data_IF_859261946979
#
_entry.id   IF_859261946979
#
_cell.length_a   1.000
_cell.length_b   1.000
_cell.length_c   1.000
_cell.angle_alpha   90.00
_cell.angle_beta   90.00
_cell.angle_gamma   90.00
#
_symmetry.space_group_name_H-M   'P 1'
#
loop_
_entity.id
_entity.type
_entity.pdbx_description
1 polymer ?
#
# COMPACT_ATOMS: atom_id res chain seq x y z
N UNK A 1 16.39 7.15 9.91
CA UNK A 1 16.01 8.09 8.63
C UNK A 1 15.92 9.41 10.05
N UNK A 2 17.08 10.52 9.77
CA UNK A 2 16.97 11.28 9.78
C UNK A 2 17.39 12.68 8.99
N UNK A 3 16.42 13.87 9.09
CA UNK A 3 16.50 15.05 8.00
C UNK A 3 17.33 16.14 8.76
N UNK A 4 17.89 16.78 7.69
CA UNK A 4 18.90 18.11 8.29
C UNK A 4 18.26 18.83 7.57
N UNK A 5 17.66 19.97 7.91
CA UNK A 5 17.67 21.49 7.02
C UNK A 5 18.52 22.50 7.98
N UNK A 6 18.24 24.06 7.25
CA UNK A 6 18.63 25.05 8.06
C UNK A 6 18.07 25.49 9.37
N UNK A 7 17.05 24.56 10.15
CA UNK A 7 16.72 24.93 11.53
C UNK A 7 16.86 23.57 12.31
N UNK A 8 17.76 22.68 11.96
CA UNK A 8 18.26 21.59 12.80
C UNK A 8 18.19 20.25 11.91
N UNK A 9 18.19 19.29 12.54
CA UNK A 9 18.37 17.70 12.86
C UNK A 9 17.40 17.05 13.43
N UNK A 10 16.39 16.61 12.85
CA UNK A 10 15.26 15.75 12.81
C UNK A 10 15.37 14.38 12.71
N UNK A 11 15.06 13.61 13.45
CA UNK A 11 15.72 11.95 13.74
C UNK A 11 13.63 11.31 13.94
N UNK A 12 13.33 10.86 12.56
CA UNK A 12 12.48 10.60 12.37
C UNK A 12 12.31 9.22 12.46
N UNK A 13 12.68 8.00 12.41
CA UNK A 13 12.81 6.80 12.68
C UNK A 13 14.29 6.83 13.41
N UNK A 14 14.42 5.88 13.93
CA UNK A 14 15.25 4.96 14.60
C UNK A 14 15.30 3.28 15.04
N UNK A 15 16.46 2.67 15.16
CA UNK A 15 15.87 1.27 15.70
C UNK A 15 14.75 0.26 15.09
N UNK A 16 14.52 0.81 13.85
CA UNK A 16 13.21 0.02 13.24
C UNK A 16 13.95 -1.11 12.53
N UNK A 17 13.45 -2.43 13.64
CA UNK A 17 13.83 -3.60 12.77
C UNK A 17 12.68 -4.48 12.97
N UNK A 18 12.26 -5.28 11.43
CA UNK A 18 11.40 -6.50 11.69
C UNK A 18 11.73 -6.83 10.42
N UNK A 19 10.59 -8.08 10.48
CA UNK A 19 10.62 -9.29 9.40
C UNK A 19 9.60 -9.43 9.21
N UNK A 20 8.79 -10.03 7.66
CA UNK A 20 7.55 -10.11 7.49
C UNK A 20 7.41 -11.51 6.51
N UNK A 21 6.78 -12.12 7.05
CA UNK A 21 6.62 -13.88 6.21
C UNK A 21 5.88 -13.32 4.91
N UNK A 22 6.19 -14.27 3.62
CA UNK A 22 5.64 -13.89 2.59
C UNK A 22 3.70 -14.64 2.87
N UNK A 23 2.86 -14.02 2.47
CA UNK A 23 1.71 -13.81 2.98
C UNK A 23 1.02 -13.24 3.81
N UNK A 24 1.84 -12.87 4.99
CA UNK A 24 1.77 -12.54 5.72
C UNK A 24 1.09 -11.00 6.12
N UNK A 25 -0.13 -10.97 6.91
CA UNK A 25 -0.73 -9.47 7.06
C UNK A 25 -0.10 -8.91 8.52
N UNK A 26 0.33 -7.07 8.41
CA UNK A 26 0.70 -6.63 9.06
C UNK A 26 0.33 -5.05 9.27
N UNK A 27 -0.44 -4.75 10.29
CA UNK A 27 -0.72 -3.33 10.94
C UNK A 27 0.22 -2.27 11.34
N UNK A 28 0.43 -1.26 10.95
CA UNK A 28 1.66 -0.50 11.57
C UNK A 28 0.74 0.65 12.53
N UNK A 29 0.90 0.45 13.41
CA UNK A 29 0.01 1.35 14.00
C UNK A 29 1.08 2.09 15.07
N UNK A 30 0.71 3.69 16.04
CA UNK A 30 1.35 4.66 16.20
C UNK A 30 0.40 5.68 16.52
N UNK A 31 0.84 7.03 17.36
CA UNK A 31 0.56 8.38 16.68
C UNK A 31 0.61 8.97 15.87
N UNK A 32 -0.06 9.97 15.74
CA UNK A 32 0.01 10.98 14.52
C UNK A 32 1.65 11.34 14.60
N UNK A 33 2.26 11.39 13.56
CA UNK A 33 3.48 11.86 13.48
C UNK A 33 4.87 11.05 13.80
N UNK A 34 4.86 9.83 14.16
CA UNK A 34 5.37 8.82 14.85
C UNK A 34 6.34 8.18 13.34
N UNK A 35 6.26 8.84 12.53
CA UNK A 35 6.88 8.25 11.41
C UNK A 35 6.28 6.82 10.60
N UNK A 36 4.86 6.51 10.89
CA UNK A 36 4.80 5.54 10.54
C UNK A 36 4.53 5.40 8.50
N UNK A 37 4.21 6.59 7.68
CA UNK A 37 4.17 6.82 6.53
C UNK A 37 5.92 6.53 5.97
N UNK A 38 6.27 7.47 6.79
CA UNK A 38 7.82 7.76 6.03
C UNK A 38 8.21 5.91 6.17
N UNK A 39 8.17 5.55 7.34
CA UNK A 39 8.34 3.92 7.09
C UNK A 39 8.03 3.26 6.10
N UNK A 40 6.76 3.59 5.82
CA UNK A 40 6.00 2.80 4.87
C UNK A 40 6.91 2.88 3.59
N UNK A 41 7.47 4.87 3.05
CA UNK A 41 7.44 5.26 1.98
C UNK A 41 9.49 4.63 2.46
N UNK A 42 9.91 4.08 3.03
CA UNK A 42 11.36 3.61 2.84
C UNK A 42 10.94 2.03 2.61
N UNK A 43 10.13 1.31 3.33
CA UNK A 43 9.67 0.12 3.01
C UNK A 43 9.65 -0.43 1.57
N UNK A 44 9.03 1.04 1.00
CA UNK A 44 8.62 0.88 -0.72
C UNK A 44 9.98 1.06 -1.55
N UNK A 45 10.99 2.00 -1.16
CA UNK A 45 12.14 2.05 -1.65
C UNK A 45 11.87 3.75 -2.21
N UNK A 46 10.43 4.36 -2.15
CA UNK A 46 10.16 5.56 -2.50
C UNK A 46 11.15 6.32 -1.82
N UNK A 47 11.77 6.29 -0.52
CA UNK A 47 12.96 7.18 0.45
C UNK A 47 13.61 6.44 0.64
N UNK A 48 15.17 6.92 0.87
CA UNK A 48 15.87 6.46 1.64
C UNK A 48 16.62 6.53 2.70
N UNK A 49 16.77 5.63 3.55
CA UNK A 49 17.12 5.58 4.76
C UNK A 49 18.24 6.17 4.51
N UNK A 50 18.63 6.63 6.33
CA UNK A 50 19.67 7.40 6.98
C UNK A 50 21.16 6.17 7.06
N UNK A 51 20.46 5.07 7.36
CA UNK A 51 20.97 4.13 7.66
C UNK A 51 20.26 2.92 7.32
N UNK A 52 20.47 1.73 7.58
CA UNK A 52 19.82 0.27 7.02
C UNK A 52 19.50 -0.08 5.72
N UNK A 53 18.81 -0.94 5.63
CA UNK A 53 18.70 -1.97 4.67
C UNK A 53 17.34 -2.15 4.75
N UNK A 54 16.65 -2.63 3.64
CA UNK A 54 15.43 -3.11 3.38
C UNK A 54 15.62 -4.22 1.96
N UNK A 55 15.55 -5.31 2.73
CA UNK A 55 15.23 -6.94 1.73
C UNK A 55 13.53 -7.31 1.83
N UNK A 56 13.77 -7.51 0.46
CA UNK A 56 12.19 -7.87 0.16
C UNK A 56 12.53 -9.18 -1.00
N UNK A 57 11.80 -9.88 -0.91
CA UNK A 57 12.23 -10.92 -1.94
C UNK A 57 13.59 -11.35 -2.36
N UNK A 58 14.23 -11.03 -1.58
CA UNK A 58 15.59 -11.77 -1.58
C UNK A 58 16.03 -10.57 -1.99
N UNK A 59 15.70 -9.80 -2.44
CA UNK A 59 16.40 -8.54 -3.07
C UNK A 59 16.78 -7.13 -2.05
N UNK A 60 17.82 -6.64 -1.86
CA UNK A 60 18.49 -5.35 -0.95
C UNK A 60 18.00 -4.04 -1.61
N UNK A 61 17.14 -3.24 -1.74
CA UNK A 61 16.40 -2.42 -2.27
C UNK A 61 17.42 -1.65 -2.61
N UNK A 62 17.91 -0.84 -1.38
CA UNK A 62 18.87 0.18 -1.32
C UNK A 62 20.66 -0.32 -1.85
N UNK A 63 21.01 -1.64 -2.21
CA UNK A 63 21.67 -1.74 -2.86
C UNK A 63 21.80 -1.39 -4.56
N UNK A 64 20.53 -1.10 -4.87
CA UNK A 64 20.12 -0.91 -6.30
C UNK A 64 20.43 0.26 -6.69
N UNK A 65 20.23 0.10 -8.13
CA UNK A 65 20.42 2.04 -8.69
C UNK A 65 18.50 2.63 -8.67
N UNK A 66 18.07 3.18 -8.77
CA UNK A 66 16.60 4.26 -8.88
C UNK A 66 16.01 3.65 -9.80
N UNK A 67 16.77 3.37 -11.18
CA UNK A 67 15.94 2.61 -12.27
C UNK A 67 15.61 1.19 -11.74
N UNK A 68 16.81 0.14 -10.88
CA UNK A 68 16.47 -1.14 -10.29
C UNK A 68 15.44 -0.92 -9.17
N UNK A 69 15.48 0.17 -8.36
CA UNK A 69 14.48 -0.25 -7.51
C UNK A 69 12.82 0.46 -7.23
N UNK A 70 12.72 1.48 -8.60
CA UNK A 70 11.70 1.71 -9.70
C UNK A 70 11.09 0.18 -10.60
N UNK A 71 11.77 -0.06 -11.45
CA UNK A 71 11.70 -1.64 -12.07
C UNK A 71 11.34 -2.89 -11.04
N UNK A 72 11.61 -2.69 -9.81
CA UNK A 72 11.74 -3.71 -8.54
C UNK A 72 10.07 -3.29 -8.30
N UNK A 73 9.79 -2.17 -7.86
CA UNK A 73 8.45 -1.59 -7.21
C UNK A 73 7.42 -1.81 -8.33
N UNK A 74 7.15 -1.72 -9.58
CA UNK A 74 6.39 -1.79 -10.69
C UNK A 74 6.00 -3.45 -10.96
N UNK A 75 7.48 -4.42 -10.38
CA UNK A 75 6.82 -5.67 -10.62
C UNK A 75 6.53 -6.49 -9.58
N UNK A 76 6.82 -5.80 -8.11
CA UNK A 76 6.67 -7.02 -7.03
C UNK A 76 5.41 -5.62 -5.75
N UNK A 77 5.49 -4.67 -6.11
CA UNK A 77 4.48 -3.48 -5.27
C UNK A 77 3.34 -2.87 -5.51
N UNK A 78 2.23 -3.26 -4.95
CA UNK A 78 0.77 -2.80 -5.13
C UNK A 78 0.87 -1.30 -4.14
N UNK A 79 0.14 -0.21 -3.92
CA UNK A 79 0.16 1.03 -3.38
C UNK A 79 -1.70 1.32 -3.27
N UNK A 80 -1.66 1.31 -1.89
CA UNK A 80 -3.50 1.66 -1.74
C UNK A 80 -2.86 3.24 -0.63
N UNK A 81 -3.40 4.36 -1.21
CA UNK A 81 -3.42 5.53 -0.39
C UNK A 81 -5.03 6.17 0.27
N UNK A 82 -4.66 6.47 1.37
CA UNK A 82 -6.01 7.57 1.98
C UNK A 82 -6.77 8.47 0.58
N UNK A 83 -5.98 8.99 -0.43
CA UNK A 83 -6.71 10.27 -1.44
C UNK A 83 -6.51 9.37 -2.71
N UNK A 84 -6.87 8.10 -2.57
CA UNK A 84 -7.03 6.82 -4.07
C UNK A 84 -5.64 7.42 -4.90
N UNK A 85 -5.53 8.49 -5.18
CA UNK A 85 -4.09 8.42 -6.26
C UNK A 85 -4.56 8.49 -7.23
N UNK A 86 -5.43 8.35 -8.11
CA UNK A 86 -6.47 8.47 -8.97
C UNK A 86 -5.59 9.50 -10.12
N UNK A 87 -5.31 8.98 -11.94
CA UNK A 87 -5.34 10.09 -12.42
C UNK A 87 -6.42 10.22 -13.00
N UNK A 88 -6.60 11.41 -12.74
CA UNK A 88 -8.16 12.68 -13.11
C UNK A 88 -8.25 12.13 -14.55
N UNK A 89 -7.77 12.47 -15.56
CA UNK A 89 -7.58 12.54 -16.78
C UNK A 89 -8.07 11.01 -17.52
N UNK A 90 -8.05 9.97 -16.43
CA UNK A 90 -7.64 8.16 -17.07
C UNK A 90 -9.45 7.99 -16.41
N UNK A 91 -9.82 7.23 -17.01
CA UNK A 91 -11.48 6.56 -17.02
C UNK A 91 -10.55 4.98 -15.76
N UNK A 92 -11.64 5.08 -15.17
CA UNK A 92 -11.49 3.84 -14.04
C UNK A 92 -10.84 2.99 -14.42
N UNK A 93 -11.12 2.01 -16.19
CA UNK A 93 -10.62 1.17 -16.58
C UNK A 93 -8.92 1.58 -17.06
N UNK A 94 -8.78 2.65 -17.28
CA UNK A 94 -7.33 3.20 -18.05
C UNK A 94 -6.11 3.25 -16.79
N UNK A 95 -7.14 3.84 -15.53
CA UNK A 95 -6.30 4.00 -14.42
C UNK A 95 -6.03 2.48 -14.23
N UNK A 96 -6.83 1.53 -14.00
CA UNK A 96 -6.29 0.06 -13.56
C UNK A 96 -5.35 -0.78 -14.66
N UNK A 97 -5.55 -0.44 -15.99
CA UNK A 97 -4.74 -0.89 -17.30
C UNK A 97 -3.22 -0.28 -16.92
N UNK A 98 -3.11 0.89 -16.58
CA UNK A 98 -1.47 1.43 -16.87
C UNK A 98 -0.56 0.87 -16.10
N UNK A 99 -0.42 -0.04 -15.07
CA UNK A 99 0.94 -1.04 -14.40
C UNK A 99 0.66 -1.86 -15.59
N UNK A 100 -0.38 -2.22 -16.20
CA UNK A 100 -0.10 -3.40 -17.07
C UNK A 100 0.55 -3.11 -18.84
N UNK A 101 0.10 -1.73 -18.72
CA UNK A 101 0.39 -1.38 -20.19
C UNK A 101 2.17 -0.72 -19.60
N UNK A 102 2.58 -0.71 -18.63
CA UNK A 102 3.69 0.11 -18.53
C UNK A 102 4.87 -1.17 -18.41
N UNK A 103 4.26 -2.52 -17.94
CA UNK A 103 4.70 -3.54 -18.02
C UNK A 103 4.92 -4.31 -19.40
N UNK A 104 4.02 -3.45 -20.21
CA UNK A 104 3.83 -4.15 -21.63
C UNK A 104 2.75 -5.50 -22.12
N UNK A 105 1.92 -5.95 -20.83
CA UNK A 105 0.85 -6.62 -21.33
C UNK A 105 -0.25 -6.78 -22.42
N UNK A 106 0.04 -7.65 -23.04
CA UNK A 106 -0.81 -7.29 -24.10
C UNK A 106 -2.48 -7.46 -23.96
N UNK A 107 -2.77 -8.07 -23.17
CA UNK A 107 -4.18 -8.64 -22.22
C UNK A 107 -4.32 -7.48 -21.45
N UNK A 108 -3.78 -6.41 -21.09
CA UNK A 108 -3.95 -4.95 -20.29
C UNK A 108 -5.78 -4.93 -20.05
N UNK A 109 -6.32 -4.57 -20.92
CA UNK A 109 -7.40 -4.07 -21.13
C UNK A 109 -8.60 -5.25 -20.27
N UNK A 110 -8.33 -6.45 -21.07
CA UNK A 110 -8.83 -7.78 -20.42
C UNK A 110 -8.82 -7.96 -18.80
N UNK A 111 -7.46 -7.98 -18.82
CA UNK A 111 -6.93 -7.82 -17.30
C UNK A 111 -7.71 -6.78 -16.45
N UNK A 112 -7.74 -5.62 -16.73
CA UNK A 112 -8.37 -5.00 -15.92
C UNK A 112 -9.74 -4.58 -15.70
N UNK A 113 -10.63 -4.89 -16.55
CA UNK A 113 -11.84 -5.17 -17.33
C UNK A 113 -11.91 -6.17 -15.67
N UNK A 114 -11.29 -7.29 -16.41
CA UNK A 114 -12.10 -8.29 -15.03
C UNK A 114 -11.55 -8.01 -13.54
N UNK A 115 -10.49 -7.29 -13.37
CA UNK A 115 -10.21 -6.73 -12.11
C UNK A 115 -11.49 -5.26 -11.13
N UNK A 116 -11.98 -4.62 -12.37
CA UNK A 116 -13.16 -4.10 -12.00
C UNK A 116 -14.33 -4.45 -12.20
N UNK A 117 -14.25 -5.94 -12.58
CA UNK A 117 -15.88 -6.85 -12.17
C UNK A 117 -15.67 -7.30 -11.28
N UNK A 118 -14.23 -7.33 -10.55
CA UNK A 118 -13.75 -8.15 -9.14
C UNK A 118 -14.49 -7.19 -8.25
N UNK A 119 -14.03 -5.62 -8.52
CA UNK A 119 -14.35 -4.65 -7.14
C UNK A 119 -15.76 -4.21 -7.41
N UNK A 120 -16.64 -5.10 -8.41
CA UNK A 120 -17.99 -3.83 -8.19
C UNK A 120 -18.41 -3.20 -9.61
N UNK A 121 -17.20 -3.03 -10.07
CA UNK A 121 -17.53 -1.82 -10.64
C UNK A 121 -17.37 -1.89 -12.74
N UNK A 122 -17.94 -3.31 -12.75
CA UNK A 122 -18.12 -3.14 -14.49
C UNK A 122 -18.70 -2.36 -15.06
N UNK A 123 -19.57 -1.50 -14.75
CA UNK A 123 -20.75 -0.93 -15.25
C UNK A 123 -20.10 0.88 -15.21
N UNK A 124 -18.67 0.82 -14.37
CA UNK A 124 -18.35 2.40 -14.25
C UNK A 124 -16.78 2.12 -15.03
N UNK A 125 -16.54 1.29 -16.05
CA UNK A 125 -15.49 1.54 -16.55
C UNK A 125 -14.72 2.85 -17.37
N UNK A 126 -15.91 2.95 -17.74
CA UNK A 126 -15.69 4.68 -18.81
C UNK A 126 -16.04 5.79 -18.30
N UNK A 127 -16.12 5.60 -16.45
CA UNK A 127 -16.20 6.76 -15.46
C UNK A 127 -15.09 7.75 -15.18
N UNK A 128 -14.73 8.43 -15.14
CA UNK A 128 -13.78 9.30 -14.98
C UNK A 128 -13.90 9.89 -13.39
N UNK A 129 -12.37 9.29 -12.71
CA UNK A 129 -12.81 9.72 -10.90
C UNK A 129 -13.33 10.82 -10.69
N UNK A 130 -13.53 12.00 -11.12
CA UNK A 130 -14.31 13.21 -10.31
C UNK A 130 -16.20 12.93 -10.74
N UNK A 131 -16.18 11.67 -11.08
CA UNK A 131 -17.97 11.33 -11.42
C UNK A 131 -18.44 10.22 -10.37
N UNK A 132 -16.68 9.71 -9.82
CA UNK A 132 -16.70 8.30 -8.86
C UNK A 132 -17.05 9.11 -7.77
N UNK A 133 -17.66 8.43 -6.66
CA UNK A 133 -18.00 8.20 -5.35
C UNK A 133 -16.44 7.65 -4.66
N UNK A 134 -16.40 8.05 -3.40
CA UNK A 134 -15.47 8.01 -2.74
C UNK A 134 -15.06 6.52 -2.25
N UNK A 135 -15.94 5.87 -2.13
CA UNK A 135 -15.56 4.10 -2.02
C UNK A 135 -15.51 4.07 -3.12
N UNK A 136 -16.02 4.03 -4.09
CA UNK A 136 -15.76 4.21 -6.21
C UNK A 136 -14.51 4.05 -6.36
N UNK A 137 -14.05 5.33 -6.05
CA UNK A 137 -12.85 5.29 -5.77
C UNK A 137 -11.38 4.67 -5.98
N UNK A 138 -12.17 4.09 -4.35
CA UNK A 138 -11.01 3.43 -3.92
C UNK A 138 -10.87 2.17 -3.97
N UNK A 139 -12.06 1.53 -4.14
CA UNK A 139 -12.37 0.48 -5.39
C UNK A 139 -11.66 0.57 -6.46
N UNK A 140 -11.01 1.54 -7.36
CA UNK A 140 -10.63 1.45 -8.60
C UNK A 140 -8.65 1.04 -8.40
N UNK A 141 -8.62 2.05 -7.19
CA UNK A 141 -7.54 2.45 -6.64
C UNK A 141 -6.90 0.81 -5.99
N UNK A 142 -8.02 -0.08 -5.31
CA UNK A 142 -7.83 -1.21 -5.28
C UNK A 142 -7.48 -2.13 -6.59
N UNK A 143 -8.66 -2.01 -7.34
CA UNK A 143 -8.15 -2.78 -8.38
C UNK A 143 -7.09 -2.85 -9.26
N UNK A 144 -6.22 -1.31 -9.34
CA UNK A 144 -5.22 -0.93 -9.85
C UNK A 144 -3.74 -1.39 -8.89
N UNK A 145 -3.89 -1.60 -7.55
CA UNK A 145 -2.80 -2.28 -6.66
C UNK A 145 -2.63 -3.73 -7.34
N UNK A 146 -4.07 -4.41 -7.46
CA UNK A 146 -3.99 -5.64 -7.31
C UNK A 146 -3.78 -6.44 -8.40
N UNK A 147 -4.46 -5.38 -9.64
CA UNK A 147 -4.05 -6.00 -11.41
C UNK A 147 -2.59 -6.85 -11.54
N UNK A 148 -1.82 -6.38 -11.49
CA UNK A 148 -0.14 -6.87 -11.71
C UNK A 148 0.09 -8.09 -10.44
N UNK A 149 -1.13 -8.68 -9.55
CA UNK A 149 -0.77 -9.94 -8.88
C UNK A 149 0.45 -9.75 -7.38
N UNK A 150 0.72 -8.41 -6.63
CA UNK A 150 1.98 -8.04 -6.31
C UNK A 150 2.02 -9.06 -5.41
N UNK A 151 3.30 -9.17 -4.70
CA UNK A 151 3.82 -9.99 -4.10
C UNK A 151 3.93 -9.24 -2.28
N UNK A 152 3.81 -8.18 -2.53
CA UNK A 152 3.21 -6.97 -1.36
C UNK A 152 2.74 -5.90 -1.61
N UNK A 153 1.60 -5.79 -1.09
CA UNK A 153 0.34 -4.50 -0.74
C UNK A 153 1.10 -3.38 0.06
N UNK A 154 1.29 -2.59 0.16
CA UNK A 154 1.60 -1.56 0.84
C UNK A 154 0.39 -0.16 0.81
N UNK A 155 -0.49 -0.25 1.99
CA UNK A 155 -1.89 0.51 2.41
C UNK A 155 -1.53 1.49 3.55
N UNK A 156 -1.49 2.92 3.48
CA UNK A 156 -1.17 4.03 3.97
C UNK A 156 -2.78 4.46 4.18
N UNK A 157 -3.44 4.18 5.01
CA UNK A 157 -4.98 4.90 5.73
C UNK A 157 -5.83 4.33 4.97
N UNK A 158 -6.02 3.62 4.22
CA UNK A 158 -6.67 3.16 3.07
C UNK A 158 -8.18 3.76 3.19
N UNK A 159 -8.74 3.72 4.29
CA UNK A 159 -10.09 3.92 4.73
C UNK A 159 -10.15 5.31 4.71
N UNK A 160 -9.10 6.33 5.43
CA UNK A 160 -9.59 7.35 6.40
C UNK A 160 -10.29 8.10 5.53
N UNK A 161 -10.67 8.29 4.23
CA UNK A 161 -11.22 9.32 3.87
C UNK A 161 -12.49 8.82 3.43
N UNK A 162 -13.45 8.06 3.74
CA UNK A 162 -14.24 7.47 3.80
C UNK A 162 -15.23 7.39 5.00
N UNK A 163 -16.25 7.50 5.10
CA UNK A 163 -17.27 7.07 5.75
C UNK A 163 -17.17 5.78 6.87
N UNK A 164 -17.30 5.37 8.03
CA UNK A 164 -17.51 4.34 8.39
C UNK A 164 -18.05 2.74 7.62
N UNK A 165 -19.14 2.63 7.05
CA UNK A 165 -19.82 2.05 6.69
C UNK A 165 -19.16 1.43 5.04
N UNK A 166 -18.44 2.34 4.62
CA UNK A 166 -18.14 2.46 2.84
C UNK A 166 -16.79 1.64 3.80
N UNK A 167 -16.21 2.82 4.61
CA UNK A 167 -14.66 2.03 4.97
C UNK A 167 -14.40 0.42 5.18
N UNK A 168 -15.23 0.27 6.18
CA UNK A 168 -15.64 -1.71 6.30
C UNK A 168 -16.08 -2.54 5.10
N UNK A 169 -16.40 -2.39 3.94
CA UNK A 169 -16.69 -3.09 2.96
C UNK A 169 -15.59 -2.93 2.14
N UNK A 170 -14.71 -1.81 1.97
CA UNK A 170 -13.21 -1.73 1.04
C UNK A 170 -12.16 -2.48 1.74
N UNK A 171 -12.26 -2.34 3.22
CA UNK A 171 -11.20 -3.29 4.19
C UNK A 171 -11.68 -5.03 3.57
N UNK A 172 -12.96 -5.08 4.11
CA UNK A 172 -13.33 -6.56 3.50
C UNK A 172 -12.55 -6.99 2.34
N UNK A 173 -12.86 -5.79 1.38
CA UNK A 173 -12.75 -6.24 -0.15
C UNK A 173 -11.03 -6.53 -0.39
N UNK A 174 -10.64 -5.55 0.41
CA UNK A 174 -8.86 -5.61 0.73
C UNK A 174 -8.32 -6.94 1.17
N UNK A 175 -9.00 -7.06 1.65
CA UNK A 175 -8.54 -8.32 2.59
C UNK A 175 -8.71 -9.84 1.70
N UNK A 176 -10.04 -9.44 1.62
CA UNK A 176 -10.55 -11.45 0.52
C UNK A 176 -9.39 -10.64 -1.02
N UNK A 177 -8.87 -10.12 -1.80
CA UNK A 177 -8.20 -9.44 -2.33
C UNK A 177 -6.72 -10.06 -1.96
N UNK A 178 -6.66 -9.74 -0.83
CA UNK A 178 -4.73 -9.78 -0.63
C UNK A 178 -5.05 -11.41 -0.14
N UNK A 179 -6.29 -12.47 -0.02
CA UNK A 179 -6.24 -13.54 0.68
C UNK A 179 -6.45 -14.72 -1.02
N UNK A 180 -6.67 -13.94 -1.49
CA UNK A 180 -6.94 -14.65 -3.20
C UNK A 180 -5.74 -14.78 -3.57
N UNK A 181 -4.73 -13.25 -3.57
CA UNK A 181 -3.86 -13.87 -4.48
C UNK A 181 -2.80 -13.94 -3.52
N UNK A 182 -2.72 -14.62 -2.09
CA UNK A 182 -1.29 -14.49 -1.56
C UNK A 182 -0.37 -13.46 -1.26
N UNK A 183 -0.99 -12.60 -0.76
CA UNK A 183 0.06 -11.15 -1.12
C UNK A 183 0.18 -10.77 0.45
N UNK A 184 1.68 -10.37 0.92
CA UNK A 184 1.96 -10.02 1.71
C UNK A 184 1.28 -8.16 2.63
N UNK A 185 0.95 -8.25 3.11
CA UNK A 185 -0.20 -6.83 3.43
C UNK A 185 1.39 -6.13 4.62
N UNK A 186 1.55 -4.94 4.40
CA UNK A 186 2.11 -3.79 5.27
C UNK A 186 0.50 -2.66 5.17
N UNK A 187 0.00 -2.66 6.25
CA UNK A 187 -1.23 -1.74 6.34
C UNK A 187 -0.84 -0.62 7.69
N UNK A 188 -0.51 0.76 7.34
CA UNK A 188 -0.65 1.39 8.10
C UNK A 188 -1.75 2.10 8.41
N UNK A 189 -2.54 2.43 9.81
CA UNK A 189 -3.66 2.88 9.92
C UNK A 189 -4.10 2.97 11.73
N UNK A 190 -4.60 4.03 12.41
CA UNK A 190 -4.76 4.24 13.37
C UNK A 190 -6.28 3.76 13.95
N UNK A 191 -6.85 3.15 13.21
CA UNK A 191 -8.37 1.90 13.92
C UNK A 191 -7.63 0.54 14.24
N UNK A 192 -8.01 0.38 15.54
CA UNK A 192 -8.11 -0.77 16.23
C UNK A 192 -8.37 -1.76 15.60
N UNK A 193 -9.92 -1.70 15.02
CA UNK A 193 -10.56 -2.44 14.94
C UNK A 193 -9.95 -3.35 13.64
N UNK A 194 -9.45 -2.66 12.64
CA UNK A 194 -8.66 -3.01 11.63
C UNK A 194 -7.54 -3.73 11.30
N UNK A 195 -6.51 -2.88 12.58
CA UNK A 195 -5.12 -3.61 12.70
C UNK A 195 -5.28 -4.96 13.57
N UNK A 196 -6.51 -5.17 14.44
CA UNK A 196 -6.89 -6.87 14.97
C UNK A 196 -7.41 -7.63 13.64
N UNK A 197 -7.67 -7.63 12.56
CA UNK A 197 -7.68 -8.19 11.10
C UNK A 197 -6.33 -8.34 10.68
N UNK A 198 -5.14 -7.84 11.45
CA UNK A 198 -4.41 -8.15 10.87
C UNK A 198 -3.34 -9.53 11.72
N UNK A 199 -2.56 -10.28 11.15
CA UNK A 199 -2.10 -11.27 11.81
C UNK A 199 -0.76 -10.91 12.69
N UNK A 200 -0.30 -9.57 12.05
CA UNK A 200 0.49 -9.24 13.14
C UNK A 200 0.46 -7.48 13.35
N UNK A 201 0.67 -7.40 14.60
CA UNK A 201 0.84 -5.57 15.00
C UNK A 201 1.63 -5.11 14.96
N UNK A 202 2.39 -4.00 14.73
CA UNK A 202 3.96 -3.27 14.66
C UNK A 202 3.55 -2.30 15.14
N UNK A 203 3.66 -1.82 16.63
CA UNK A 203 3.63 -0.18 17.28
C UNK A 203 4.76 0.45 16.81
N UNK A 204 4.90 1.37 16.75
CA UNK A 204 5.83 2.63 16.39
C UNK A 204 5.76 3.49 17.54
N UNK A 205 6.57 4.28 17.90
CA UNK A 205 6.43 5.41 19.28
C UNK A 205 7.85 6.29 19.38
N UNK A 206 7.70 7.31 18.67
CA UNK A 206 8.88 8.27 18.98
C UNK A 206 9.65 7.56 17.75
N UNK A 207 9.30 7.39 16.51
CA UNK A 207 10.12 6.46 15.71
C UNK A 207 10.98 5.49 15.77
N UNK A 208 10.43 4.56 17.01
CA UNK A 208 11.04 3.50 17.29
C UNK A 208 10.04 2.40 16.94
N UNK A 209 10.39 1.15 16.58
CA UNK A 209 9.39 -0.06 16.77
C UNK A 209 9.16 -0.38 17.98
N UNK A 210 8.30 -0.12 19.08
CA UNK A 210 8.34 -0.02 19.90
C UNK A 210 7.74 -1.62 20.99
N UNK A 211 7.16 -2.51 20.19
CA UNK A 211 6.48 -3.39 20.04
C UNK A 211 6.17 -4.59 18.82
N UNK A 212 6.22 -5.65 19.01
CA UNK A 212 5.74 -6.62 17.28
C UNK A 212 5.18 -7.56 18.44
N UNK A 213 3.74 -7.49 18.41
CA UNK A 213 2.70 -8.75 18.84
C UNK A 213 1.76 -9.32 17.79
N UNK A 214 1.51 -10.61 17.80
CA UNK A 214 0.53 -10.89 17.06
C UNK A 214 -0.67 -10.35 17.36
N UNK A 215 -1.46 -10.39 16.61
CA UNK A 215 -2.98 -9.72 16.41
C UNK A 215 -3.19 -10.60 17.67
N UNK A 216 -4.53 -9.60 18.57
CA UNK A 216 -5.21 -10.81 19.40
C UNK A 216 -6.26 -11.77 19.00
N UNK A 217 -5.88 -13.15 19.69
CA UNK A 217 -6.58 -14.03 19.10
C UNK A 217 -8.20 -14.08 19.06
#
# INVERSE_FOLDING_TARGET
KTVTDSTGTLTILRDSDFTLARGETAAIVGASGSGKSTLLSIIAGLDTPSRGTVHMAGVDLFAQSEDQRAAFRAAHLGFVFQSFQLLANLTALENVMLPLELAGRRDARAAASRMLERVGLGQRQSSYPKVLSGGEQQRVALARAFVMSPAVLLADEPTGSLDFATGQTIMELMFDLNREQGTTLVLVTHDRSIAERCERRITIAAGEVAEISPAAA
#
